data_IF_986255694010
#
_entry.id   IF_986255694010
#
_cell.length_a   1.000
_cell.length_b   1.000
_cell.length_c   1.000
_cell.angle_alpha   90.00
_cell.angle_beta   90.00
_cell.angle_gamma   90.00
#
_symmetry.space_group_name_H-M   'P 1'
#
loop_
_entity.id
_entity.type
_entity.pdbx_description
1 polymer ?
#
# COMPACT_ATOMS: atom_id res chain seq x y z
N UNK A 1 3.01 7.29 -18.65
CA UNK A 1 2.85 5.51 -18.40
C UNK A 1 2.94 5.54 -17.04
N UNK A 2 1.65 5.03 -16.38
CA UNK A 2 1.49 5.15 -14.76
C UNK A 2 2.64 4.06 -15.00
N UNK A 3 3.36 3.42 -13.56
CA UNK A 3 4.00 2.71 -13.25
C UNK A 3 3.19 1.69 -12.46
N UNK A 4 2.35 0.73 -13.50
CA UNK A 4 1.58 -0.46 -13.02
C UNK A 4 1.91 -1.54 -12.19
N UNK A 5 3.42 -1.47 -11.48
CA UNK A 5 3.74 -2.33 -10.93
C UNK A 5 3.52 -1.72 -9.60
N UNK A 6 3.29 -0.80 -9.38
CA UNK A 6 3.12 0.13 -8.19
C UNK A 6 1.40 0.10 -7.61
N UNK A 7 0.71 0.59 -8.48
CA UNK A 7 -0.62 0.23 -8.38
C UNK A 7 -0.99 -1.38 -8.25
N UNK A 8 -0.59 -1.71 -8.53
CA UNK A 8 -0.76 -3.72 -8.25
C UNK A 8 0.22 -3.83 -7.10
N UNK A 9 0.63 -3.36 -6.36
CA UNK A 9 1.84 -3.51 -5.00
C UNK A 9 0.53 -2.84 -4.04
N UNK A 10 -0.23 -1.50 -4.32
CA UNK A 10 -1.13 -0.64 -3.71
C UNK A 10 -2.38 -1.36 -3.68
N UNK A 11 -2.65 -2.49 -4.55
CA UNK A 11 -4.15 -2.72 -4.83
C UNK A 11 -4.09 -4.49 -3.76
N UNK A 12 -2.75 -5.13 -4.06
CA UNK A 12 -2.54 -6.03 -3.07
C UNK A 12 -2.91 -5.64 -1.81
N UNK A 13 -1.91 -4.82 -1.29
CA UNK A 13 -1.97 -4.34 0.09
C UNK A 13 -3.65 -3.90 0.43
N UNK A 14 -4.00 -3.03 0.24
CA UNK A 14 -5.79 -2.98 0.29
C UNK A 14 -6.66 -3.82 0.49
N UNK A 15 -6.50 -4.96 -1.22
CA UNK A 15 -7.22 -6.26 -0.32
C UNK A 15 -6.92 -6.99 0.76
N UNK A 16 -4.99 -7.02 1.23
CA UNK A 16 -4.67 -8.00 2.62
C UNK A 16 -5.79 -7.01 3.54
N UNK A 17 -5.48 -5.67 3.72
CA UNK A 17 -6.11 -5.08 5.14
C UNK A 17 -7.48 -4.95 5.03
N UNK A 18 -8.73 -5.54 3.82
CA UNK A 18 -10.00 -5.54 3.67
C UNK A 18 -10.16 -7.32 4.18
N UNK A 19 -8.99 -7.99 3.84
CA UNK A 19 -9.02 -9.53 3.94
C UNK A 19 -9.49 -9.31 5.56
N UNK A 20 -8.34 -8.96 6.31
CA UNK A 20 -7.69 -8.65 7.44
C UNK A 20 -9.08 -7.96 8.73
N UNK A 21 -10.11 -7.53 8.03
CA UNK A 21 -10.94 -7.05 8.87
C UNK A 21 -10.32 -6.06 9.36
N UNK A 22 -9.01 -5.20 9.41
CA UNK A 22 -8.53 -4.58 10.83
C UNK A 22 -8.84 -3.18 9.64
N UNK A 23 -9.05 -2.88 8.34
CA UNK A 23 -9.10 -1.38 8.32
C UNK A 23 -10.37 -1.53 7.24
N UNK A 24 -11.34 -0.77 8.30
CA UNK A 24 -12.09 -0.46 7.24
C UNK A 24 -12.38 1.42 6.58
N UNK A 25 -13.12 1.67 5.27
CA UNK A 25 -12.85 2.78 4.64
C UNK A 25 -13.81 3.53 4.89
N UNK A 26 -13.92 4.32 6.09
CA UNK A 26 -14.93 5.15 6.89
C UNK A 26 -15.15 6.48 6.13
N UNK A 27 -16.03 7.03 5.60
CA UNK A 27 -16.32 8.22 5.28
C UNK A 27 -15.98 9.17 6.50
N UNK A 28 -14.82 10.14 6.43
CA UNK A 28 -14.15 10.62 7.76
C UNK A 28 -15.54 11.76 7.81
N UNK A 29 -15.93 11.98 9.01
CA UNK A 29 -16.78 12.80 9.84
C UNK A 29 -15.74 14.27 9.74
N UNK A 30 -16.46 15.74 9.60
CA UNK A 30 -16.03 17.01 9.10
C UNK A 30 -15.21 17.22 10.31
N UNK A 31 -15.69 16.59 11.60
CA UNK A 31 -14.45 16.78 13.16
C UNK A 31 -13.55 16.09 13.55
N UNK A 32 -13.58 15.47 12.99
CA UNK A 32 -12.77 13.96 13.17
C UNK A 32 -10.93 14.68 12.46
N UNK A 33 -10.08 14.24 13.30
CA UNK A 33 -8.61 14.59 13.05
C UNK A 33 -7.96 13.16 12.02
N UNK A 34 -8.19 13.54 10.87
CA UNK A 34 -7.23 12.19 10.12
C UNK A 34 -5.50 12.41 10.55
N UNK A 35 -5.94 10.98 10.92
CA UNK A 35 -4.10 10.52 11.05
C UNK A 35 -3.93 10.55 9.40
N UNK A 36 -2.70 11.49 8.93
CA UNK A 36 -2.60 10.98 7.75
C UNK A 36 -1.62 9.92 7.64
N UNK A 37 -2.21 8.84 6.80
CA UNK A 37 -1.70 7.30 6.40
C UNK A 37 -0.59 7.95 5.15
N UNK A 38 0.41 6.88 5.94
CA UNK A 38 1.81 7.31 4.68
C UNK A 38 2.11 5.94 4.04
N UNK A 39 1.91 5.91 1.98
CA UNK A 39 2.60 4.98 1.50
C UNK A 39 3.67 4.38 1.57
N UNK A 40 4.55 3.53 2.07
CA UNK A 40 5.49 3.10 2.18
C UNK A 40 6.02 2.37 0.83
N UNK A 41 6.87 2.47 0.00
CA UNK A 41 7.00 1.84 -1.29
C UNK A 41 8.63 1.68 -1.27
N UNK A 42 8.54 0.29 -1.06
CA UNK A 42 10.05 -0.34 -1.06
C UNK A 42 9.88 -1.34 -2.50
N UNK A 43 11.80 -0.84 -2.70
CA UNK A 43 12.01 -2.07 -3.66
C UNK A 43 12.88 -3.16 -3.03
N UNK A 44 12.35 -4.38 -3.26
CA UNK A 44 12.86 -5.76 -2.82
C UNK A 44 14.31 -6.14 -4.41
N UNK A 45 15.55 -5.88 -4.18
CA UNK A 45 16.06 -6.92 -4.88
C UNK A 45 17.09 -7.83 -4.18
N UNK A 46 16.92 -8.96 -5.40
CA UNK A 46 17.91 -9.86 -5.02
C UNK A 46 19.47 -10.03 -4.31
N UNK A 47 19.83 -10.85 -3.90
CA UNK A 47 21.18 -10.93 -3.61
C UNK A 47 22.14 -10.90 -4.79
N UNK A 48 21.73 -10.93 -5.82
CA UNK A 48 22.43 -11.04 -7.21
C UNK A 48 22.25 -9.39 -7.61
N UNK A 49 21.74 -8.87 -7.26
CA UNK A 49 21.18 -7.33 -7.42
C UNK A 49 20.04 -6.73 -8.15
N UNK A 50 19.86 -8.20 -8.56
CA UNK A 50 18.57 -8.03 -9.64
C UNK A 50 16.94 -7.67 -8.85
N UNK A 51 16.29 -6.83 -9.57
CA UNK A 51 14.60 -6.79 -8.84
C UNK A 51 14.19 -8.22 -8.74
N UNK A 52 13.63 -8.07 -7.58
CA UNK A 52 12.76 -9.03 -7.08
C UNK A 52 11.30 -8.76 -7.01
N UNK A 53 10.85 -7.73 -6.34
CA UNK A 53 9.93 -7.22 -6.33
C UNK A 53 9.12 -5.91 -5.39
N UNK A 54 8.41 -5.33 -6.07
CA UNK A 54 7.56 -3.71 -5.43
C UNK A 54 6.74 -4.62 -4.48
N UNK A 55 7.44 -3.58 -3.36
CA UNK A 55 6.21 -4.05 -2.04
C UNK A 55 5.38 -2.42 -1.65
N UNK A 56 4.45 -2.17 -1.35
CA UNK A 56 3.96 -0.88 -1.48
C UNK A 56 3.47 -1.49 -0.07
N UNK A 57 3.18 -0.76 1.60
CA UNK A 57 2.55 -0.99 2.60
C UNK A 57 2.38 0.36 3.06
N UNK A 58 0.81 0.47 3.98
CA UNK A 58 0.38 1.88 4.46
C UNK A 58 0.40 1.29 5.70
#
# INVERSE_FOLDING_TARGET
QGDSKWVDAMQEEMEALRRNMTWEVVKISKAAHLVGSKWIYTIKYKPDGSLERYKAHL
#
